data_IF_868983749808
#
_entry.id   IF_868983749808
#
_cell.length_a   1.000
_cell.length_b   1.000
_cell.length_c   1.000
_cell.angle_alpha   90.00
_cell.angle_beta   90.00
_cell.angle_gamma   90.00
#
_symmetry.space_group_name_H-M   'P 1'
#
loop_
_entity.id
_entity.type
_entity.pdbx_description
1 polymer ?
#
# COMPACT_ATOMS: atom_id res chain seq x y z
N UNK A 1 2.70 21.03 23.34
CA UNK A 1 2.08 19.65 24.01
C UNK A 1 1.72 19.12 22.38
N UNK A 2 2.86 17.62 22.25
CA UNK A 2 2.46 16.83 21.60
C UNK A 2 1.45 15.42 22.58
N UNK A 3 0.19 15.95 22.13
CA UNK A 3 -0.54 14.61 22.30
C UNK A 3 -0.81 13.49 21.20
N UNK A 4 -0.28 12.12 21.80
CA UNK A 4 -0.11 11.44 21.07
C UNK A 4 -1.46 10.68 21.26
N UNK A 5 -2.45 10.53 21.14
CA UNK A 5 -3.58 9.47 20.95
C UNK A 5 -3.28 8.36 20.11
N UNK A 6 -3.83 7.22 20.92
CA UNK A 6 -3.67 6.39 20.30
C UNK A 6 -5.26 5.50 20.20
N UNK A 7 -5.79 6.44 20.74
CA UNK A 7 -7.43 6.45 20.68
C UNK A 7 -8.23 6.84 21.80
N UNK A 8 -9.30 7.43 21.77
CA UNK A 8 -10.24 7.72 22.61
C UNK A 8 -11.28 6.43 22.72
N UNK A 9 -11.03 6.26 24.27
CA UNK A 9 -12.35 5.83 25.63
C UNK A 9 -12.08 6.74 26.87
N UNK A 10 -12.97 7.79 26.36
CA UNK A 10 -13.08 8.29 28.01
C UNK A 10 -12.57 8.88 29.54
N UNK A 11 -11.00 8.60 29.25
CA UNK A 11 -10.17 9.23 30.30
C UNK A 11 -9.71 10.96 29.26
N UNK A 12 -9.42 11.42 30.51
CA UNK A 12 -8.51 12.95 30.02
C UNK A 12 -7.30 12.43 30.00
N UNK A 13 -7.04 13.13 28.47
CA UNK A 13 -5.65 13.44 27.95
C UNK A 13 -4.72 13.78 29.17
N UNK A 14 -4.15 12.52 29.64
CA UNK A 14 -2.84 12.91 30.57
C UNK A 14 -1.82 13.01 29.87
N UNK A 15 -1.17 14.26 29.86
CA UNK A 15 0.10 15.30 29.59
C UNK A 15 1.15 13.89 29.78
N UNK A 16 1.67 13.67 29.05
CA UNK A 16 2.60 12.38 29.28
C UNK A 16 4.44 13.51 29.13
N UNK A 17 4.33 13.91 30.22
CA UNK A 17 5.72 14.63 30.81
C UNK A 17 6.59 13.59 31.54
N UNK A 18 7.59 13.28 30.45
CA UNK A 18 8.67 12.66 31.57
C UNK A 18 9.45 13.21 32.08
N UNK A 19 9.34 13.14 33.82
CA UNK A 19 10.09 14.14 34.30
C UNK A 19 12.04 13.19 34.71
N UNK A 20 12.93 13.62 33.85
CA UNK A 20 13.73 13.17 34.44
C UNK A 20 14.25 13.62 35.78
N UNK A 21 14.76 13.36 36.68
CA UNK A 21 15.04 13.85 38.06
C UNK A 21 16.64 12.95 38.70
N UNK A 22 17.44 13.98 38.51
CA UNK A 22 18.57 13.25 38.90
C UNK A 22 18.48 12.49 40.50
N UNK A 23 19.07 11.30 40.34
CA UNK A 23 19.56 10.78 41.26
C UNK A 23 19.69 10.61 42.39
N UNK A 24 20.08 11.71 43.03
CA UNK A 24 20.67 12.22 44.28
C UNK A 24 19.93 12.84 45.14
N UNK A 25 19.49 14.25 44.02
CA UNK A 25 19.07 15.01 45.08
C UNK A 25 17.37 15.56 44.85
N UNK A 26 16.99 14.21 43.70
CA UNK A 26 15.37 14.47 42.90
C UNK A 26 15.15 15.80 42.35
N UNK A 27 16.16 16.37 41.88
CA UNK A 27 16.09 18.20 41.27
C UNK A 27 15.49 17.38 39.94
N UNK A 28 14.62 17.91 39.29
CA UNK A 28 14.05 17.75 37.85
C UNK A 28 15.06 18.47 36.82
N UNK A 29 15.22 17.24 36.02
CA UNK A 29 17.08 18.02 35.24
C UNK A 29 16.29 18.63 33.63
N UNK A 30 15.19 18.21 33.19
CA UNK A 30 14.55 18.93 31.73
C UNK A 30 13.11 19.32 31.87
N UNK A 31 13.03 20.28 31.80
CA UNK A 31 11.78 21.80 31.16
C UNK A 31 11.64 21.07 29.98
N UNK A 32 10.34 20.48 29.37
CA UNK A 32 10.11 20.29 28.08
C UNK A 32 9.71 21.58 27.56
N UNK A 33 10.79 21.70 26.26
CA UNK A 33 11.29 23.00 25.75
C UNK A 33 9.94 23.39 24.80
N UNK A 34 9.15 24.60 25.03
CA UNK A 34 8.31 25.77 24.33
C UNK A 34 8.86 25.70 22.85
N UNK A 35 9.10 24.68 21.84
CA UNK A 35 9.80 24.63 20.88
C UNK A 35 9.04 26.07 19.94
N UNK A 36 9.13 27.44 19.66
CA UNK A 36 8.51 28.35 18.46
C UNK A 36 9.79 28.02 17.47
N UNK A 37 8.50 27.60 16.16
CA UNK A 37 9.37 27.12 14.91
C UNK A 37 8.37 28.01 13.82
N UNK A 38 9.19 27.92 12.81
CA UNK A 38 8.03 28.86 11.71
C UNK A 38 7.85 27.40 10.74
N UNK A 39 6.64 27.36 9.90
CA UNK A 39 5.69 26.86 8.95
C UNK A 39 4.51 26.82 8.75
N UNK A 40 3.83 27.00 8.24
CA UNK A 40 2.18 26.96 7.28
C UNK A 40 1.23 26.12 7.71
N UNK A 41 0.09 26.54 7.81
CA UNK A 41 -0.96 25.98 8.36
C UNK A 41 -2.50 26.30 6.76
N UNK A 42 -2.27 25.19 6.60
CA UNK A 42 -3.39 24.99 4.63
C UNK A 42 -4.82 24.99 5.78
N UNK A 43 -5.87 25.55 6.12
CA UNK A 43 -7.51 24.84 6.15
C UNK A 43 -7.59 24.71 5.40
N UNK A 44 -8.40 23.28 5.31
CA UNK A 44 -9.30 23.14 4.05
C UNK A 44 -10.83 23.56 4.12
N UNK A 45 -11.25 23.35 2.65
CA UNK A 45 -12.65 23.50 2.80
C UNK A 45 -13.37 22.77 3.97
N UNK A 46 -13.97 22.66 4.31
CA UNK A 46 -14.48 21.55 4.94
C UNK A 46 -15.67 21.07 4.46
N UNK A 47 -16.86 22.08 4.20
CA UNK A 47 -18.02 21.67 3.17
C UNK A 47 -17.59 20.83 1.62
N UNK A 48 -16.64 21.67 1.37
CA UNK A 48 -15.92 21.04 -0.22
C UNK A 48 -15.38 19.32 -0.17
N UNK A 49 -14.56 19.69 0.84
CA UNK A 49 -14.47 17.91 1.11
C UNK A 49 -15.50 16.84 1.93
N UNK A 50 -16.29 17.78 2.94
CA UNK A 50 -17.44 16.97 2.98
C UNK A 50 -18.30 16.49 1.65
N UNK A 51 -18.74 17.42 0.98
CA UNK A 51 -19.18 17.03 -0.21
C UNK A 51 -18.46 16.38 -1.56
N UNK A 52 -17.11 16.14 -1.42
CA UNK A 52 -16.20 15.05 -2.00
C UNK A 52 -16.44 13.76 -1.81
N UNK A 53 -16.50 13.95 -0.10
CA UNK A 53 -16.45 12.52 0.56
C UNK A 53 -17.58 11.61 0.33
N UNK A 54 -18.90 12.56 0.89
CA UNK A 54 -20.62 11.95 0.12
C UNK A 54 -20.49 11.17 -1.02
N UNK A 55 -20.01 12.18 -1.96
CA UNK A 55 -20.38 11.83 -3.36
C UNK A 55 -19.32 10.28 -3.47
N UNK A 56 -17.80 10.33 -3.00
CA UNK A 56 -17.75 9.10 -3.27
C UNK A 56 -17.65 7.91 -2.98
N UNK A 57 -18.10 8.24 -1.42
CA UNK A 57 -19.24 7.24 -0.60
C UNK A 57 -19.98 6.38 -1.29
N UNK A 58 -20.82 7.12 -2.38
CA UNK A 58 -21.55 6.90 -3.25
C UNK A 58 -21.55 5.92 -3.97
N UNK A 59 -20.16 6.08 -4.77
CA UNK A 59 -19.46 5.35 -5.57
C UNK A 59 -18.90 4.29 -5.30
N UNK A 60 -18.44 4.26 -3.58
CA UNK A 60 -17.92 3.21 -3.12
C UNK A 60 -18.88 1.90 -2.68
N UNK A 61 -19.79 2.00 -2.73
CA UNK A 61 -20.81 1.67 -1.74
C UNK A 61 -20.33 -0.11 -2.45
N UNK A 62 -20.61 -0.38 -3.60
CA UNK A 62 -20.66 -1.64 -4.22
C UNK A 62 -19.82 -1.89 -4.71
N UNK A 63 -18.67 -0.93 -5.17
CA UNK A 63 -17.53 -1.08 -6.36
C UNK A 63 -16.34 -1.72 -5.56
N UNK A 64 -15.57 -2.51 -6.92
CA UNK A 64 -14.45 -3.06 -6.23
C UNK A 64 -13.37 -2.69 -5.53
N UNK A 65 -13.43 -1.34 -6.09
CA UNK A 65 -12.45 -0.43 -5.25
C UNK A 65 -13.02 0.01 -3.52
N UNK A 66 -14.21 -0.08 -3.39
CA UNK A 66 -15.23 0.00 -2.46
C UNK A 66 -14.53 -0.73 -1.41
N UNK A 67 -14.35 -2.44 -1.66
CA UNK A 67 -14.46 -3.11 -1.15
C UNK A 67 -12.71 -3.35 -0.92
N UNK A 68 -12.13 -2.87 -1.88
CA UNK A 68 -10.48 -2.99 -1.47
C UNK A 68 -10.30 -1.45 -0.80
N UNK A 69 -10.64 -0.74 -0.49
CA UNK A 69 -10.51 0.52 0.63
C UNK A 69 -10.95 0.05 1.99
N UNK A 70 -11.90 -0.80 2.17
CA UNK A 70 -12.43 -1.98 3.37
C UNK A 70 -11.45 -2.74 3.57
N UNK A 71 -10.91 -3.60 2.50
CA UNK A 71 -10.00 -3.91 3.27
C UNK A 71 -9.04 -3.81 3.66
N UNK A 72 -7.97 -2.27 3.26
CA UNK A 72 -6.93 -1.73 4.01
C UNK A 72 -7.78 -0.84 5.23
N UNK A 73 -9.04 -0.50 5.34
CA UNK A 73 -9.31 -0.23 6.55
C UNK A 73 -9.25 -0.95 7.48
N UNK A 74 -9.93 -2.29 7.51
CA UNK A 74 -9.95 -3.12 8.14
C UNK A 74 -8.37 -3.95 8.10
N UNK A 75 -7.23 -3.69 7.61
CA UNK A 75 -5.73 -3.59 8.04
C UNK A 75 -5.28 -2.33 8.98
N UNK A 76 -6.11 -1.05 8.37
CA UNK A 76 -5.33 -0.09 9.95
C UNK A 76 -6.11 -0.77 11.13
N UNK A 77 -7.31 -0.44 11.29
CA UNK A 77 -7.89 -1.32 12.59
C UNK A 77 -7.47 -1.87 13.28
N UNK A 78 -6.77 -3.04 12.75
CA UNK A 78 -6.25 -4.33 13.14
C UNK A 78 -5.23 -3.77 13.74
N UNK A 79 -4.81 -3.42 13.03
CA UNK A 79 -3.21 -2.61 13.24
C UNK A 79 -3.10 -1.82 14.22
N UNK A 80 -3.48 -0.71 14.12
CA UNK A 80 -4.05 0.14 15.51
C UNK A 80 -4.26 -0.43 16.80
N UNK A 81 -5.31 -1.22 16.55
CA UNK A 81 -5.93 -1.57 17.88
C UNK A 81 -4.81 -2.96 18.36
N UNK A 82 -4.35 -3.12 17.92
CA UNK A 82 -3.12 -4.36 18.15
C UNK A 82 -2.25 -3.48 18.97
N UNK A 83 -1.75 -2.68 17.96
CA UNK A 83 -0.49 -1.40 18.66
C UNK A 83 -1.05 -0.89 19.98
N UNK A 84 -2.21 -0.10 20.41
CA UNK A 84 -2.83 0.32 21.21
C UNK A 84 -3.23 -0.31 22.38
N UNK A 85 -2.93 -2.00 22.37
CA UNK A 85 -3.31 -3.10 22.98
C UNK A 85 -1.31 -3.60 23.48
N UNK A 86 -0.71 -2.96 23.21
CA UNK A 86 0.57 -3.92 23.26
C UNK A 86 0.88 -4.78 22.70
N UNK A 87 0.54 -5.20 22.00
CA UNK A 87 0.74 -6.71 20.77
C UNK A 87 1.61 -6.21 19.64
N UNK A 88 2.65 -6.56 19.93
CA UNK A 88 3.93 -6.37 18.80
C UNK A 88 3.10 -6.13 17.34
N UNK A 89 4.21 -5.09 16.76
CA UNK A 89 3.40 -4.37 15.71
C UNK A 89 3.71 -5.69 14.46
N UNK A 90 4.59 -6.02 14.08
CA UNK A 90 5.08 -6.78 13.51
C UNK A 90 3.68 -8.07 12.98
N UNK A 91 3.72 -8.71 14.64
CA UNK A 91 2.59 -9.73 14.56
C UNK A 91 1.61 -8.89 14.00
N UNK A 92 1.19 -7.73 13.97
CA UNK A 92 -0.29 -7.17 14.00
C UNK A 92 -0.09 -7.27 12.49
N UNK A 93 0.74 -6.77 12.22
CA UNK A 93 0.68 -6.37 10.50
C UNK A 93 0.59 -7.75 9.59
N UNK A 94 1.38 -9.09 10.04
CA UNK A 94 0.96 -10.39 9.65
C UNK A 94 -0.86 -10.61 10.39
N UNK A 95 -1.48 -10.55 11.28
CA UNK A 95 -1.91 -11.08 11.14
C UNK A 95 -3.24 -10.54 10.90
N UNK A 96 -2.99 -9.27 10.55
CA UNK A 96 -3.91 -8.24 9.29
C UNK A 96 -3.92 -8.41 8.12
N UNK A 97 -2.68 -9.23 7.68
CA UNK A 97 -2.57 -9.78 6.30
C UNK A 97 -3.21 -10.61 5.85
N UNK A 98 -3.39 -11.52 6.97
CA UNK A 98 -3.92 -12.88 6.54
C UNK A 98 -5.56 -13.01 6.96
N UNK A 99 -5.87 -12.04 8.02
CA UNK A 99 -7.54 -11.60 8.33
C UNK A 99 -8.13 -11.19 7.06
N UNK A 100 -7.31 -10.04 6.48
CA UNK A 100 -7.80 -9.43 4.97
C UNK A 100 -7.99 -9.74 3.74
N UNK A 101 -7.13 -10.68 3.79
CA UNK A 101 -7.12 -11.98 2.62
C UNK A 101 -8.41 -12.95 3.02
N UNK A 102 -8.17 -13.33 3.93
CA UNK A 102 -9.48 -14.23 4.48
C UNK A 102 -10.64 -13.73 4.52
N UNK A 103 -10.79 -12.01 4.77
CA UNK A 103 -11.90 -11.76 4.96
C UNK A 103 -12.91 -11.49 3.13
N UNK A 104 -11.66 -11.56 2.00
CA UNK A 104 -11.40 -11.42 0.87
C UNK A 104 -12.18 -12.50 -0.01
N UNK A 105 -12.53 -13.78 0.97
CA UNK A 105 -12.84 -15.02 0.00
C UNK A 105 -14.12 -15.22 0.81
N UNK A 106 -14.89 -15.81 -0.03
CA UNK A 106 -16.39 -15.27 0.71
C UNK A 106 -16.67 -16.88 1.48
N UNK A 107 -16.34 -17.60 1.69
CA UNK A 107 -15.95 -18.88 2.21
C UNK A 107 -15.45 -19.03 3.49
N UNK A 108 -14.06 -18.21 3.64
CA UNK A 108 -12.92 -17.93 4.89
C UNK A 108 -13.40 -16.87 5.38
N UNK A 109 -14.45 -15.65 4.95
CA UNK A 109 -15.33 -14.84 5.08
C UNK A 109 -16.30 -15.58 6.14
N UNK A 110 -17.18 -16.53 5.62
CA UNK A 110 -18.19 -17.36 6.14
C UNK A 110 -17.88 -17.91 7.72
N UNK A 111 -16.55 -18.54 7.45
CA UNK A 111 -15.79 -19.25 8.58
C UNK A 111 -14.94 -18.25 9.52
N UNK A 112 -14.67 -16.85 8.95
CA UNK A 112 -14.21 -15.67 10.02
C UNK A 112 -15.18 -15.27 10.87
N UNK A 113 -16.18 -15.38 10.07
CA UNK A 113 -17.82 -14.58 11.02
C UNK A 113 -18.35 -15.34 12.07
N UNK A 114 -18.44 -16.78 11.80
CA UNK A 114 -18.58 -17.73 12.36
C UNK A 114 -17.63 -18.27 13.76
N UNK A 115 -16.34 -17.82 13.29
CA UNK A 115 -15.52 -18.13 14.99
C UNK A 115 -15.63 -16.88 15.52
N UNK A 116 -16.02 -15.37 14.97
CA UNK A 116 -16.07 -14.45 16.06
C UNK A 116 -17.43 -14.83 16.45
N UNK A 117 -18.68 -15.14 16.41
CA UNK A 117 -19.66 -15.47 16.86
C UNK A 117 -19.87 -16.28 18.29
N UNK A 118 -19.04 -17.01 17.86
CA UNK A 118 -18.76 -18.65 19.10
C UNK A 118 -16.85 -18.21 19.07
N UNK A 119 -15.84 -17.45 19.57
CA UNK A 119 -14.44 -17.28 19.83
C UNK A 119 -14.18 -19.31 20.15
N UNK A 120 -13.36 -19.88 19.32
CA UNK A 120 -12.82 -20.47 18.78
C UNK A 120 -11.45 -21.10 18.42
N UNK A 121 -10.32 -20.71 19.92
CA UNK A 121 -8.66 -20.39 18.72
C UNK A 121 -8.48 -21.81 18.12
N UNK A 122 -8.79 -22.78 18.38
CA UNK A 122 -8.71 -23.62 17.37
C UNK A 122 -9.03 -23.81 15.41
N UNK A 123 -10.41 -22.99 15.68
CA UNK A 123 -10.97 -22.69 14.50
C UNK A 123 -10.18 -21.38 13.82
N UNK A 124 -9.66 -20.73 14.92
CA UNK A 124 -9.22 -19.11 14.24
C UNK A 124 -7.88 -19.56 13.59
N UNK A 125 -6.81 -20.71 14.51
CA UNK A 125 -6.13 -20.99 13.69
C UNK A 125 -6.15 -21.71 12.85
N UNK A 126 -6.85 -22.64 12.67
CA UNK A 126 -7.26 -23.54 11.29
C UNK A 126 -7.39 -22.18 9.88
N UNK A 127 -8.16 -21.14 10.45
CA UNK A 127 -8.62 -19.85 9.78
C UNK A 127 -6.93 -19.58 8.90
N UNK A 128 -6.61 -19.02 9.75
CA UNK A 128 -4.74 -18.51 9.23
C UNK A 128 -4.19 -19.55 8.84
N UNK A 129 -3.64 -20.59 8.94
CA UNK A 129 -3.42 -21.80 8.22
C UNK A 129 -3.78 -21.56 6.19
N UNK A 130 -5.35 -22.05 6.58
CA UNK A 130 -6.17 -22.22 5.56
C UNK A 130 -5.72 -21.03 4.72
N UNK A 131 -6.05 -19.73 5.22
CA UNK A 131 -5.92 -18.95 4.18
C UNK A 131 -4.59 -19.04 3.37
N UNK A 132 -3.49 -18.84 4.92
CA UNK A 132 -1.79 -18.92 4.04
C UNK A 132 -1.60 -20.05 3.30
N UNK A 133 -2.16 -20.89 3.13
CA UNK A 133 -2.13 -22.44 2.32
C UNK A 133 -2.78 -21.86 1.08
N UNK A 134 -3.81 -20.96 1.09
CA UNK A 134 -4.48 -21.28 0.17
C UNK A 134 -4.35 -19.46 -1.02
N UNK A 135 -3.78 -18.83 -0.16
CA UNK A 135 -3.64 -17.33 -1.20
C UNK A 135 -2.14 -16.61 -0.58
N UNK A 136 -1.13 -17.14 0.46
CA UNK A 136 -0.38 -16.70 1.31
C UNK A 136 1.19 -17.52 1.10
N UNK A 137 0.92 -18.26 0.09
CA UNK A 137 2.27 -19.43 0.72
C UNK A 137 3.60 -19.13 0.25
N UNK A 138 3.37 -18.29 -1.10
CA UNK A 138 4.82 -17.42 -1.09
C UNK A 138 5.16 -15.87 -0.81
N UNK A 139 3.89 -15.78 0.40
CA UNK A 139 4.58 -14.77 1.10
C UNK A 139 5.59 -14.61 1.29
N UNK A 140 6.53 -13.30 1.34
CA UNK A 140 8.33 -13.88 1.75
C UNK A 140 8.38 -13.53 3.11
N UNK A 141 7.34 -12.94 4.06
CA UNK A 141 7.32 -12.79 5.52
C UNK A 141 6.32 -13.77 6.29
N UNK A 142 5.93 -14.62 5.84
CA UNK A 142 4.79 -15.76 6.10
C UNK A 142 5.26 -17.20 5.62
N UNK A 143 5.73 -18.23 6.75
CA UNK A 143 5.60 -19.37 6.56
C UNK A 143 4.70 -20.19 7.24
N UNK A 144 4.67 -21.26 7.49
CA UNK A 144 3.79 -22.43 7.95
C UNK A 144 3.87 -22.50 9.46
N UNK A 145 5.21 -22.16 10.29
CA UNK A 145 5.68 -22.39 11.62
C UNK A 145 5.46 -20.83 12.15
N UNK A 146 5.92 -19.67 10.93
CA UNK A 146 5.48 -18.64 10.95
C UNK A 146 3.66 -18.05 11.82
N UNK A 147 2.89 -18.64 10.84
CA UNK A 147 1.57 -18.32 11.30
C UNK A 147 0.90 -19.61 12.68
N UNK A 148 1.44 -20.53 12.86
CA UNK A 148 1.30 -21.37 13.89
C UNK A 148 1.54 -20.41 14.94
N UNK A 149 2.39 -19.84 15.07
CA UNK A 149 3.28 -19.08 16.32
C UNK A 149 2.19 -17.77 16.21
N UNK A 150 1.71 -17.23 15.25
CA UNK A 150 0.72 -15.72 15.61
C UNK A 150 -0.41 -16.57 15.86
N UNK A 151 -0.78 -17.68 15.73
CA UNK A 151 -2.27 -17.75 15.98
C UNK A 151 -2.01 -18.31 17.16
N UNK A 152 -1.08 -18.78 17.93
CA UNK A 152 -0.70 -19.42 19.15
C UNK A 152 -0.93 -17.94 19.90
N UNK A 153 -0.40 -16.67 19.69
CA UNK A 153 -0.12 -15.56 20.03
C UNK A 153 -1.92 -15.10 20.18
N UNK A 154 -1.98 -15.03 19.00
CA UNK A 154 -3.12 -14.18 18.55
C UNK A 154 -5.02 -14.83 18.83
N UNK A 155 -4.35 -15.81 20.24
CA UNK A 155 -5.71 -16.56 20.41
C UNK A 155 -6.55 -16.06 21.07
N UNK A 156 -6.01 -15.39 22.63
CA UNK A 156 -6.26 -14.62 23.31
C UNK A 156 -7.81 -13.56 23.43
N UNK A 157 -8.15 -13.83 24.42
CA UNK A 157 -9.59 -12.48 24.94
C UNK A 157 -8.89 -11.45 24.26
N UNK A 158 -7.94 -10.86 24.58
CA UNK A 158 -7.40 -9.35 23.63
C UNK A 158 -7.69 -9.20 22.33
N UNK A 159 -7.40 -10.57 21.48
CA UNK A 159 -7.29 -10.28 20.04
C UNK A 159 -8.49 -10.75 19.43
N UNK A 160 -9.51 -11.19 20.58
CA UNK A 160 -10.50 -11.60 19.69
C UNK A 160 -11.45 -10.04 20.07
N UNK A 161 -11.09 -9.03 21.09
CA UNK A 161 -11.81 -7.97 21.60
C UNK A 161 -11.55 -7.12 20.23
N UNK A 162 -10.02 -6.81 19.79
CA UNK A 162 -9.33 -6.19 18.73
C UNK A 162 -10.05 -6.41 17.44
N UNK A 163 -10.73 -7.76 17.31
CA UNK A 163 -10.97 -8.66 15.90
C UNK A 163 -12.34 -8.20 16.12
N UNK A 164 -13.58 -8.56 17.15
CA UNK A 164 -14.50 -8.08 17.23
C UNK A 164 -14.61 -6.62 16.77
N UNK A 165 -14.01 -5.72 17.17
CA UNK A 165 -14.45 -3.67 17.94
C UNK A 165 -13.52 -3.88 15.84
N UNK A 166 -12.74 -4.08 15.05
CA UNK A 166 -12.55 -4.04 13.93
C UNK A 166 -13.53 -4.31 12.94
N UNK A 167 -14.21 -5.26 12.79
CA UNK A 167 -15.38 -5.84 11.88
C UNK A 167 -16.34 -5.03 12.47
N UNK A 168 -17.23 -4.79 13.46
CA UNK A 168 -17.89 -3.48 13.72
C UNK A 168 -17.81 -2.16 13.35
N UNK A 169 -16.31 -1.94 13.18
CA UNK A 169 -15.84 -0.54 12.58
C UNK A 169 -15.78 -0.52 10.95
N UNK A 170 -15.06 -1.68 10.46
CA UNK A 170 -15.37 -1.39 8.60
C UNK A 170 -16.45 -2.06 8.28
N UNK A 171 -17.62 -2.42 9.22
CA UNK A 171 -18.92 -2.49 9.00
C UNK A 171 -20.17 -1.07 9.10
N UNK A 172 -19.19 -0.09 9.69
CA UNK A 172 -20.26 1.03 10.11
C UNK A 172 -20.06 2.22 9.26
N UNK A 173 -20.84 2.73 8.32
CA UNK A 173 -20.71 3.94 7.12
C UNK A 173 -20.17 5.05 7.45
N UNK A 174 -20.47 5.51 8.69
CA UNK A 174 -19.55 6.31 9.31
C UNK A 174 -18.21 6.49 10.03
N UNK A 175 -18.37 5.16 10.16
CA UNK A 175 -16.63 5.18 10.22
C UNK A 175 -15.96 4.54 8.81
N UNK A 176 -16.35 4.51 8.11
CA UNK A 176 -15.38 4.01 6.85
C UNK A 176 -15.51 5.53 5.82
N UNK A 177 -17.04 6.51 6.06
CA UNK A 177 -16.74 8.30 6.06
C UNK A 177 -14.94 8.58 6.79
N UNK A 178 -15.10 8.81 8.14
CA UNK A 178 -14.16 9.19 8.19
C UNK A 178 -12.97 8.39 7.85
N UNK A 179 -12.62 7.33 7.87
CA UNK A 179 -11.45 6.76 7.05
C UNK A 179 -11.18 7.13 5.59
N UNK A 180 -12.94 7.26 4.59
CA UNK A 180 -12.05 8.16 3.36
C UNK A 180 -11.56 9.24 3.36
N UNK A 181 -12.68 10.36 4.46
CA UNK A 181 -11.64 11.35 4.67
C UNK A 181 -10.45 11.64 5.09
N UNK A 182 -9.88 10.88 6.16
CA UNK A 182 -8.52 11.18 6.31
C UNK A 182 -7.83 10.23 5.34
N UNK A 183 -7.93 9.57 4.69
CA UNK A 183 -6.90 8.78 3.38
C UNK A 183 -7.00 10.49 2.52
N UNK A 184 -7.43 11.37 2.43
CA UNK A 184 -7.33 12.16 1.61
C UNK A 184 -6.50 13.20 2.28
N UNK A 185 -7.16 13.91 3.43
CA UNK A 185 -6.24 14.99 4.42
C UNK A 185 -5.12 14.51 4.56
N UNK A 186 -4.28 13.12 5.11
CA UNK A 186 -3.02 12.60 5.31
C UNK A 186 -2.58 12.43 3.56
N UNK A 187 -2.96 12.31 2.57
CA UNK A 187 -2.27 12.38 1.61
C UNK A 187 -2.21 13.77 1.14
N UNK A 188 -2.94 15.04 1.14
CA UNK A 188 -2.98 16.29 0.93
C UNK A 188 -1.50 16.39 1.90
N UNK A 189 -1.48 16.14 3.86
CA UNK A 189 -0.87 16.83 4.33
C UNK A 189 1.09 16.50 3.70
N UNK A 190 1.51 15.02 3.17
CA UNK A 190 2.43 14.52 2.75
C UNK A 190 2.97 15.12 1.62
N UNK A 191 1.68 15.61 0.63
CA UNK A 191 1.92 16.33 -0.50
C UNK A 191 2.81 17.74 -0.14
N UNK A 192 1.88 18.30 0.68
CA UNK A 192 2.22 19.92 1.17
C UNK A 192 3.68 19.77 1.98
N UNK A 193 3.82 19.04 2.65
CA UNK A 193 4.80 18.70 3.00
C UNK A 193 6.27 18.34 2.07
N UNK A 194 6.08 17.34 1.40
CA UNK A 194 7.45 17.39 -0.30
C UNK A 194 7.21 19.09 -1.11
N UNK A 195 5.99 19.77 -1.56
CA UNK A 195 6.11 21.03 -1.89
C UNK A 195 6.87 22.14 -0.85
N UNK A 196 6.47 22.02 0.16
CA UNK A 196 6.84 22.76 1.35
C UNK A 196 8.66 22.96 1.39
N UNK A 197 9.39 21.21 1.23
CA UNK A 197 11.02 20.90 1.34
C UNK A 197 11.58 21.44 -0.37
N UNK A 198 10.63 21.37 -1.26
CA UNK A 198 11.14 21.06 -2.90
C UNK A 198 10.70 22.81 -2.88
N UNK A 199 10.12 23.85 -2.46
CA UNK A 199 10.07 25.03 -3.13
C UNK A 199 10.86 25.89 -1.45
N UNK A 200 10.85 25.52 -0.58
CA UNK A 200 10.99 25.91 0.48
C UNK A 200 13.35 25.67 0.39
N UNK A 201 13.22 24.66 -0.61
CA UNK A 201 14.71 24.28 -0.08
C UNK A 201 15.15 23.71 0.95
N UNK A 202 14.42 23.02 1.53
CA UNK A 202 14.33 22.94 2.86
C UNK A 202 15.01 21.43 3.13
N UNK A 203 15.87 20.97 4.17
CA UNK A 203 16.54 19.53 4.26
C UNK A 203 15.06 18.84 5.01
N UNK A 204 14.45 17.56 4.49
CA UNK A 204 13.62 16.75 4.51
C UNK A 204 13.26 16.40 6.22
N UNK A 205 14.39 16.02 6.62
CA UNK A 205 14.80 15.70 7.83
C UNK A 205 14.75 16.68 9.03
N UNK A 206 14.16 17.98 8.43
CA UNK A 206 14.22 19.22 9.34
C UNK A 206 12.68 19.29 9.03
N UNK A 207 11.72 18.85 8.16
CA UNK A 207 10.24 19.44 8.21
C UNK A 207 9.39 17.85 8.82
N UNK A 208 8.39 18.82 9.17
CA UNK A 208 7.42 17.73 9.72
C UNK A 208 6.03 18.36 9.60
N UNK A 209 4.76 17.34 9.33
CA UNK A 209 3.80 18.08 9.27
C UNK A 209 2.87 17.12 10.18
N UNK A 210 1.85 17.79 10.67
CA UNK A 210 0.86 17.58 11.73
C UNK A 210 -0.91 17.83 11.49
N UNK A 211 -1.84 16.79 11.21
CA UNK A 211 -3.24 16.75 11.18
C UNK A 211 -3.66 15.74 12.18
N UNK A 212 -4.80 16.35 12.50
CA UNK A 212 -5.73 15.28 13.17
C UNK A 212 -6.53 14.65 12.33
N UNK A 213 -6.26 13.10 12.32
CA UNK A 213 -7.45 12.52 11.22
C UNK A 213 -8.32 12.13 12.05
N UNK A 214 -9.51 11.92 11.22
CA UNK A 214 -10.77 11.27 12.04
C UNK A 214 -10.44 9.85 12.06
N UNK A 215 -9.81 9.58 11.54
CA UNK A 215 -9.58 7.77 11.91
C UNK A 215 -8.25 7.59 13.14
N UNK A 216 -7.58 8.69 13.83
CA UNK A 216 -6.91 8.74 15.13
C UNK A 216 -7.60 9.57 15.93
N UNK A 217 -8.55 10.83 15.92
CA UNK A 217 -8.75 11.60 16.56
C UNK A 217 -10.42 11.71 16.42
N UNK A 218 -11.15 10.93 15.77
CA UNK A 218 -12.59 11.06 15.92
C UNK A 218 -13.10 12.70 16.00
N UNK A 219 -13.39 12.57 16.66
CA UNK A 219 -14.70 14.12 16.99
C UNK A 219 -13.67 15.50 17.00
N UNK A 220 -12.01 15.17 17.90
CA UNK A 220 -11.50 16.06 17.81
C UNK A 220 -10.61 16.59 16.79
N UNK A 221 -10.78 15.97 15.76
CA UNK A 221 -10.46 16.03 13.73
C UNK A 221 -10.37 17.28 13.57
N UNK A 222 -9.96 17.70 12.65
CA UNK A 222 -10.10 18.47 12.32
C UNK A 222 -9.12 19.19 10.75
N UNK A 223 -9.79 20.08 9.94
CA UNK A 223 -9.37 19.73 8.68
C UNK A 223 -8.15 20.54 8.22
N UNK A 224 -7.14 20.57 8.96
CA UNK A 224 -6.12 21.76 9.30
C UNK A 224 -4.85 20.66 9.13
N UNK A 225 -4.11 21.03 8.41
CA UNK A 225 -2.75 20.28 7.89
C UNK A 225 -1.39 21.59 8.74
N UNK A 226 -1.07 21.03 9.07
CA UNK A 226 0.14 22.05 10.13
C UNK A 226 1.46 21.41 9.11
N UNK A 227 2.48 21.99 8.21
CA UNK A 227 3.84 21.87 8.29
C UNK A 227 4.98 22.83 8.89
N UNK A 228 5.53 22.10 9.40
CA UNK A 228 6.69 23.07 10.03
C UNK A 228 8.79 22.67 10.04
N UNK A 229 9.10 23.53 10.43
CA UNK A 229 10.44 23.14 10.74
C UNK A 229 10.70 22.96 11.75
N UNK A 230 11.65 21.82 11.85
CA UNK A 230 11.77 20.68 13.28
C UNK A 230 13.40 21.53 14.18
N UNK A 231 13.06 22.42 14.57
CA UNK A 231 14.09 23.22 15.04
C UNK A 231 13.50 24.38 15.87
N UNK A 232 14.54 25.20 16.66
CA UNK A 232 14.04 26.34 17.50
C UNK A 232 14.60 27.66 15.91
N UNK A 233 13.37 28.57 16.35
CA UNK A 233 13.42 29.81 15.25
C UNK A 233 13.40 28.93 13.78
N UNK A 234 13.68 27.95 13.23
CA UNK A 234 13.43 27.51 11.70
C UNK A 234 14.81 27.86 11.31
N UNK A 235 14.79 26.99 10.12
CA UNK A 235 15.88 27.03 8.90
C UNK A 235 15.48 27.86 7.95
N UNK A 236 14.59 28.76 7.55
CA UNK A 236 14.24 29.50 6.75
C UNK A 236 13.22 28.70 5.19
N UNK A 237 13.35 27.14 5.76
CA UNK A 237 12.75 26.80 4.82
C UNK A 237 11.24 27.28 4.23
N UNK A 238 10.67 27.56 5.41
CA UNK A 238 9.27 28.86 5.62
C UNK A 238 8.83 29.71 4.71
N UNK A 239 10.41 30.86 4.65
CA UNK A 239 10.47 31.74 3.86
C UNK A 239 10.39 31.53 2.76
N UNK A 240 11.22 30.91 2.30
CA UNK A 240 11.53 30.23 1.28
C UNK A 240 10.08 29.83 -0.22
N UNK A 241 9.55 29.06 0.82
CA UNK A 241 7.86 28.22 0.60
C UNK A 241 6.98 29.35 0.24
N UNK A 242 7.37 30.22 1.11
CA UNK A 242 6.32 31.41 0.73
C UNK A 242 6.32 32.42 -0.73
N UNK A 243 8.11 32.59 -0.66
CA UNK A 243 8.45 33.10 -1.98
C UNK A 243 8.09 32.61 -3.11
N UNK A 244 7.78 31.31 -2.68
CA UNK A 244 7.64 30.40 -4.12
C UNK A 244 5.90 29.90 -4.28
N UNK A 245 4.59 30.34 -3.36
CA UNK A 245 3.87 29.87 -2.62
C UNK A 245 2.97 29.68 -4.01
N UNK A 246 2.94 30.82 -4.67
CA UNK A 246 2.32 30.10 -6.49
C UNK A 246 2.38 29.66 -7.33
N UNK A 247 3.98 29.37 -7.03
CA UNK A 247 4.31 28.02 -8.17
C UNK A 247 4.61 26.90 -7.25
N UNK A 248 4.18 26.75 -6.41
CA UNK A 248 4.19 25.34 -5.35
C UNK A 248 2.44 24.90 -5.56
N UNK A 249 1.59 25.67 -5.34
CA UNK A 249 0.45 25.35 -5.63
C UNK A 249 -0.10 24.98 -7.38
N UNK A 250 0.66 25.93 -8.06
CA UNK A 250 0.58 25.46 -9.81
C UNK A 250 0.99 24.24 -9.70
N UNK A 251 2.11 23.17 -8.97
CA UNK A 251 2.45 21.67 -9.33
C UNK A 251 1.15 20.79 -8.76
N UNK A 252 0.47 21.60 -8.18
CA UNK A 252 -0.98 21.00 -7.34
C UNK A 252 -1.67 20.79 -8.14
N UNK A 253 -1.76 21.40 -9.90
CA UNK A 253 -3.05 20.69 -10.95
C UNK A 253 -2.88 19.58 -11.07
N UNK A 254 -4.66 19.49 -11.64
CA UNK A 254 -5.49 18.59 -11.73
C UNK A 254 -4.28 16.99 -12.62
N UNK A 255 -3.39 16.22 -12.15
CA UNK A 255 -2.69 15.20 -13.57
C UNK A 255 -1.49 15.30 -12.47
N UNK A 256 -0.89 16.33 -11.59
CA UNK A 256 0.35 16.15 -11.49
C UNK A 256 0.49 15.10 -10.41
N UNK A 257 -0.28 13.96 -10.00
CA UNK A 257 -0.25 12.56 -9.15
C UNK A 257 0.01 11.42 -11.08
N UNK A 258 -0.82 11.75 -11.69
CA UNK A 258 -0.46 10.98 -12.80
C UNK A 258 0.60 10.87 -13.40
N UNK A 259 0.85 12.24 -13.36
CA UNK A 259 1.85 12.40 -14.06
C UNK A 259 3.10 12.15 -13.65
N UNK A 260 3.68 11.06 -12.50
CA UNK A 260 3.94 10.37 -11.81
C UNK A 260 4.65 9.22 -12.74
N UNK A 261 5.91 9.14 -12.97
CA UNK A 261 6.63 8.36 -13.88
C UNK A 261 6.39 6.72 -13.61
N UNK A 262 6.25 6.58 -12.42
CA UNK A 262 5.93 5.04 -12.13
C UNK A 262 4.10 4.35 -12.51
N UNK A 263 3.26 5.53 -12.36
CA UNK A 263 2.25 5.50 -12.79
C UNK A 263 2.30 5.62 -14.58
N UNK A 264 2.43 6.73 -14.92
CA UNK A 264 2.90 6.73 -16.56
C UNK A 264 3.14 5.34 -17.13
N UNK A 265 4.78 4.64 -16.53
CA UNK A 265 4.80 3.25 -16.74
C UNK A 265 3.87 1.91 -16.39
N UNK A 266 3.29 2.19 -15.99
CA UNK A 266 2.41 0.91 -15.37
C UNK A 266 1.17 0.95 -16.69
N UNK A 267 0.72 2.71 -16.79
CA UNK A 267 -0.38 2.66 -18.06
C UNK A 267 0.47 2.41 -19.60
N UNK A 268 1.25 2.89 -19.88
CA UNK A 268 1.89 2.44 -20.66
C UNK A 268 1.59 0.86 -20.85
N UNK A 269 2.63 0.13 -20.14
CA UNK A 269 2.35 -1.60 -19.81
C UNK A 269 0.89 -2.27 -19.67
N UNK A 270 0.09 -1.37 -19.25
CA UNK A 270 -1.40 -1.49 -19.06
C UNK A 270 -1.90 -1.71 -20.72
N UNK A 271 -1.55 -0.19 -21.60
CA UNK A 271 -1.75 -0.04 -23.25
C UNK A 271 -1.34 -1.33 -24.50
N UNK A 272 -0.19 -1.81 -23.65
CA UNK A 272 0.72 -3.21 -24.59
C UNK A 272 -0.40 -3.95 -24.61
N UNK A 273 -1.37 -4.47 -22.99
CA UNK A 273 -1.99 -5.68 -23.20
C UNK A 273 -3.39 -5.45 -23.32
N UNK A 274 -3.67 -4.35 -24.03
CA UNK A 274 -4.67 -3.82 -24.93
C UNK A 274 -5.26 -3.68 -25.82
N UNK A 275 -3.62 -4.01 -26.76
CA UNK A 275 -3.79 -3.60 -28.27
C UNK A 275 -3.64 -5.42 -28.48
N UNK A 276 -3.89 -6.42 -28.43
CA UNK A 276 -3.29 -7.73 -28.55
C UNK A 276 -3.48 -7.79 -30.28
N UNK A 277 -4.06 -7.27 -31.18
CA UNK A 277 -3.91 -7.17 -32.49
C UNK A 277 -2.68 -6.94 -32.66
N UNK A 278 -2.03 -5.87 -32.26
CA UNK A 278 -0.65 -5.37 -32.43
C UNK A 278 0.59 -6.66 -32.03
N UNK A 279 0.39 -7.02 -31.38
CA UNK A 279 1.65 -8.18 -30.87
C UNK A 279 2.57 -8.71 -31.13
N UNK A 280 1.85 -9.18 -32.60
CA UNK A 280 2.86 -9.91 -33.55
C UNK A 280 3.36 -9.17 -34.73
N UNK A 281 3.01 -7.83 -34.54
CA UNK A 281 3.80 -6.96 -35.17
C UNK A 281 4.98 -6.18 -34.32
N UNK A 282 4.68 -5.97 -32.91
CA UNK A 282 5.42 -5.58 -31.95
C UNK A 282 6.90 -6.27 -31.93
N UNK A 283 6.47 -8.20 -31.58
CA UNK A 283 7.32 -8.77 -31.53
C UNK A 283 8.60 -9.17 -32.70
N UNK A 284 8.35 -8.37 -34.50
CA UNK A 284 9.18 -8.32 -35.35
C UNK A 284 10.03 -6.94 -35.54
N UNK A 285 9.61 -6.41 -34.71
CA UNK A 285 10.31 -5.04 -34.47
C UNK A 285 11.82 -4.99 -33.80
N UNK A 286 13.33 -4.70 -33.75
CA UNK A 286 14.54 -4.77 -33.50
C UNK A 286 14.64 -3.26 -32.43
N UNK A 287 14.48 -3.73 -31.49
CA UNK A 287 14.99 -3.17 -29.93
C UNK A 287 16.17 -2.32 -29.81
N UNK A 288 16.95 -2.65 -30.72
CA UNK A 288 18.01 -2.11 -30.89
C UNK A 288 18.27 -0.70 -31.63
N UNK A 289 17.06 -0.62 -32.71
CA UNK A 289 17.20 0.07 -34.02
C UNK A 289 16.19 1.08 -33.64
N UNK A 290 16.65 2.65 -32.97
CA UNK A 290 15.70 3.68 -33.02
C UNK A 290 14.77 4.23 -33.41
N UNK A 291 14.33 3.60 -35.12
CA UNK A 291 13.52 4.08 -35.59
C UNK A 291 12.13 2.60 -35.28
N UNK A 292 12.55 1.68 -35.06
CA UNK A 292 11.58 0.68 -34.22
C UNK A 292 11.11 0.66 -33.32
N UNK A 293 12.00 1.74 -32.36
CA UNK A 293 11.02 2.01 -30.96
C UNK A 293 10.50 3.27 -31.20
N UNK A 294 10.68 4.10 -32.23
CA UNK A 294 9.66 5.63 -32.44
C UNK A 294 8.48 4.20 -33.08
N UNK A 295 8.35 3.68 -33.80
CA UNK A 295 7.34 3.30 -34.36
C UNK A 295 6.12 2.65 -33.37
N UNK A 296 7.33 1.99 -32.04
CA UNK A 296 6.40 0.73 -31.03
C UNK A 296 5.92 1.93 -30.39
N UNK A 297 6.50 3.44 -30.10
CA UNK A 297 6.08 4.38 -29.21
C UNK A 297 4.87 5.01 -29.35
N UNK A 298 5.18 5.15 -31.43
CA UNK A 298 3.66 5.64 -31.61
C UNK A 298 2.26 5.07 -31.67
N UNK A 299 2.90 3.56 -32.07
CA UNK A 299 1.45 2.66 -32.12
C UNK A 299 0.89 2.63 -30.51
N UNK A 300 1.74 2.63 -29.31
CA UNK A 300 1.14 2.82 -28.18
C UNK A 300 0.69 4.30 -28.01
N UNK A 301 1.04 5.49 -29.07
CA UNK A 301 0.40 6.27 -28.72
C UNK A 301 0.80 7.56 -27.25
N UNK A 302 2.47 7.15 -27.68
CA UNK A 302 3.44 7.99 -27.03
C UNK A 302 3.57 9.63 -27.26
N UNK A 303 3.45 10.50 -26.41
CA UNK A 303 4.47 12.01 -26.42
C UNK A 303 5.91 11.62 -26.68
N UNK A 304 6.46 12.54 -27.68
CA UNK A 304 7.92 12.77 -27.28
C UNK A 304 8.26 12.52 -26.31
N UNK A 305 7.81 13.28 -24.84
CA UNK A 305 8.46 12.98 -23.89
C UNK A 305 8.42 11.77 -23.12
N UNK A 306 7.04 10.97 -23.61
CA UNK A 306 6.86 9.78 -22.99
C UNK A 306 7.87 8.98 -23.29
N UNK A 307 7.88 8.88 -25.18
CA UNK A 307 8.94 8.00 -25.59
C UNK A 307 10.64 7.68 -24.84
N UNK A 308 10.77 8.81 -24.56
CA UNK A 308 12.55 8.90 -24.19
C UNK A 308 12.83 8.33 -23.03
N UNK A 309 11.70 8.60 -21.87
CA UNK A 309 11.83 8.14 -20.41
C UNK A 309 11.00 6.66 -20.00
N UNK A 310 9.89 6.16 -20.73
CA UNK A 310 9.16 5.42 -20.49
C UNK A 310 9.31 4.44 -21.21
N UNK A 311 9.96 3.91 -22.20
CA UNK A 311 10.13 2.87 -23.35
C UNK A 311 10.75 1.59 -22.53
N UNK A 312 11.45 1.96 -21.99
CA UNK A 312 12.41 0.62 -21.63
C UNK A 312 11.52 -0.72 -20.85
N UNK A 313 10.50 -0.11 -20.06
CA UNK A 313 9.69 -1.55 -19.37
C UNK A 313 8.71 -2.13 -20.33
N UNK A 314 8.43 -1.33 -21.64
CA UNK A 314 7.49 -2.24 -22.73
C UNK A 314 9.29 -2.92 -23.06
N UNK A 315 10.07 -2.48 -23.68
CA UNK A 315 11.10 -2.94 -24.51
C UNK A 315 11.23 -4.43 -23.52
N UNK A 316 11.77 -4.75 -21.98
CA UNK A 316 11.82 -5.33 -21.45
C UNK A 316 10.86 -6.66 -21.17
N UNK A 317 9.59 -6.35 -21.53
CA UNK A 317 8.41 -6.71 -21.30
C UNK A 317 8.23 -7.98 -22.54
N UNK A 318 8.57 -6.24 -23.61
CA UNK A 318 8.14 -7.85 -24.98
C UNK A 318 9.36 -8.34 -25.72
N UNK A 319 10.52 -8.15 -25.45
CA UNK A 319 11.73 -8.70 -25.75
C UNK A 319 13.05 -9.38 -24.24
N UNK A 320 12.33 -9.39 -23.59
CA UNK A 320 13.08 -9.78 -22.59
C UNK A 320 12.46 -11.34 -22.05
N UNK A 321 13.48 -12.26 -21.78
CA UNK A 321 13.36 -13.42 -21.86
C UNK A 321 14.30 -14.14 -20.11
N UNK A 322 13.72 -15.46 -19.61
CA UNK A 322 14.58 -15.86 -19.09
C UNK A 322 14.66 -16.98 -19.38
N UNK A 323 16.94 -17.51 -19.11
CA UNK A 323 17.46 -18.16 -19.78
C UNK A 323 17.62 -18.97 -18.81
N UNK A 324 17.42 -20.33 -19.08
CA UNK A 324 17.76 -21.55 -18.14
C UNK A 324 18.26 -23.09 -18.69
N UNK A 325 19.17 -23.40 -18.67
CA UNK A 325 20.20 -24.16 -19.92
C UNK A 325 19.94 -23.45 -21.34
N UNK A 326 19.80 -24.17 -21.94
CA UNK A 326 19.31 -24.22 -23.21
C UNK A 326 17.57 -23.56 -23.51
N UNK A 327 16.46 -23.53 -22.79
CA UNK A 327 15.43 -23.26 -23.07
C UNK A 327 14.83 -21.67 -22.71
N UNK A 328 15.12 -21.24 -23.25
CA UNK A 328 14.35 -19.70 -23.35
C UNK A 328 12.55 -19.39 -22.90
N UNK A 329 12.36 -18.77 -22.10
CA UNK A 329 11.08 -18.31 -21.73
C UNK A 329 10.90 -16.72 -21.73
N UNK A 330 10.03 -16.28 -22.55
CA UNK A 330 9.93 -14.99 -22.93
C UNK A 330 8.91 -14.24 -22.11
N UNK A 331 9.46 -13.13 -21.37
CA UNK A 331 8.46 -12.41 -20.07
C UNK A 331 7.12 -12.36 -20.63
N UNK A 332 6.66 -11.37 -22.13
CA UNK A 332 5.48 -11.60 -22.68
C UNK A 332 4.73 -12.81 -21.91
N UNK A 333 4.92 -13.76 -22.33
CA UNK A 333 3.89 -15.01 -22.24
C UNK A 333 3.70 -15.09 -21.28
N UNK A 334 5.26 -15.17 -20.67
CA UNK A 334 4.97 -15.22 -18.80
C UNK A 334 3.69 -14.32 -18.14
N UNK A 335 4.12 -12.74 -18.65
CA UNK A 335 3.40 -11.64 -17.87
C UNK A 335 1.89 -12.39 -18.48
N UNK A 336 1.21 -12.44 -19.38
CA UNK A 336 0.42 -12.91 -20.39
C UNK A 336 -0.53 -14.36 -19.08
N UNK A 337 0.29 -15.26 -18.96
CA UNK A 337 -0.32 -16.25 -18.67
C UNK A 337 -0.81 -15.70 -16.61
N UNK A 338 0.32 -14.61 -16.23
CA UNK A 338 0.29 -14.15 -14.72
C UNK A 338 -0.87 -13.37 -14.41
N UNK A 339 -1.32 -12.75 -15.83
CA UNK A 339 -2.51 -11.74 -15.59
C UNK A 339 -3.53 -12.67 -16.09
N UNK A 340 -4.08 -13.51 -16.62
CA UNK A 340 -4.75 -14.81 -16.74
C UNK A 340 -4.80 -16.07 -14.83
N UNK A 341 -4.12 -15.78 -14.95
CA UNK A 341 -4.15 -16.04 -12.99
C UNK A 341 -4.47 -15.08 -12.18
N UNK A 342 -4.10 -13.73 -12.43
CA UNK A 342 -4.98 -12.68 -11.42
C UNK A 342 -6.74 -12.83 -12.34
N UNK A 343 -6.84 -12.79 -13.10
CA UNK A 343 -8.26 -12.55 -13.48
C UNK A 343 -9.29 -13.96 -12.67
N UNK A 344 -8.36 -15.47 -13.15
CA UNK A 344 -9.10 -16.60 -12.28
C UNK A 344 -9.20 -16.11 -10.79
N UNK A 345 -8.39 -15.53 -10.17
CA UNK A 345 -8.30 -15.42 -8.60
C UNK A 345 -9.87 -14.33 -8.44
N UNK A 346 -9.51 -13.13 -9.25
CA UNK A 346 -10.60 -12.31 -9.12
C UNK A 346 -11.63 -13.03 -9.22
N UNK A 347 -11.61 -14.04 -9.98
CA UNK A 347 -13.26 -13.76 -9.67
C UNK A 347 -13.51 -15.01 -8.39
N UNK A 348 -12.73 -15.46 -7.49
CA UNK A 348 -13.19 -16.10 -6.17
C UNK A 348 -12.62 -15.08 -5.06
N UNK A 349 -13.12 -13.56 -5.18
CA UNK A 349 -12.60 -12.97 -4.37
C UNK A 349 -13.71 -11.39 -4.32
N UNK A 350 -13.71 -11.09 -3.48
CA UNK A 350 -15.04 -9.50 -3.72
C UNK A 350 -14.13 -8.66 -4.18
N UNK A 351 -12.83 -8.68 -4.10
CA UNK A 351 -11.86 -7.44 -4.23
C UNK A 351 -10.71 -7.89 -4.94
N UNK A 352 -10.16 -6.82 -5.51
CA UNK A 352 -8.54 -7.26 -6.87
C UNK A 352 -7.93 -7.72 -5.79
N UNK A 353 -6.98 -8.41 -5.94
CA UNK A 353 -6.06 -9.59 -5.28
C UNK A 353 -4.72 -8.36 -4.66
N UNK A 354 -4.07 -8.84 -3.59
CA UNK A 354 -2.81 -8.16 -3.60
C UNK A 354 -1.61 -8.61 -4.29
N UNK A 355 -0.55 -8.21 -4.72
CA UNK A 355 0.28 -8.84 -5.49
C UNK A 355 1.11 -10.29 -4.92
N UNK A 356 0.85 -10.51 -3.63
CA UNK A 356 1.40 -11.93 -3.22
C UNK A 356 0.32 -12.76 -3.04
N UNK A 357 -0.89 -12.41 -3.32
CA UNK A 357 -2.45 -13.14 -3.14
C UNK A 357 -2.30 -13.73 -4.69
N UNK A 358 -1.99 -12.87 -6.12
CA UNK A 358 -1.29 -13.53 -7.13
C UNK A 358 -0.36 -13.65 -7.19
N UNK A 359 1.16 -13.90 -6.68
CA UNK A 359 2.26 -14.30 -6.80
C UNK A 359 1.74 -15.99 -6.50
N UNK A 360 1.14 -16.25 -5.34
CA UNK A 360 0.39 -17.17 -4.68
C UNK A 360 0.29 -18.13 -5.37
N UNK A 361 -1.20 -17.72 -6.37
CA UNK A 361 -1.84 -18.08 -7.13
C UNK A 361 -1.23 -18.69 -8.00
N UNK A 362 -0.40 -17.76 -8.86
CA UNK A 362 0.34 -18.19 -10.11
C UNK A 362 1.30 -19.24 -9.82
N UNK A 363 2.01 -19.19 -9.00
CA UNK A 363 3.20 -20.68 -8.59
C UNK A 363 2.04 -21.40 -7.97
N UNK A 364 0.80 -21.62 -8.00
CA UNK A 364 0.04 -22.53 -6.92
C UNK A 364 -0.43 -23.35 -8.26
N UNK A 365 -0.80 -22.41 -9.92
CA UNK A 365 -1.51 -23.33 -10.79
C UNK A 365 -0.39 -23.72 -11.74
N UNK A 366 0.84 -23.27 -11.73
CA UNK A 366 1.99 -23.83 -12.10
C UNK A 366 2.24 -25.41 -11.78
N UNK A 367 2.30 -24.98 -10.24
CA UNK A 367 2.08 -25.96 -9.24
C UNK A 367 1.13 -27.64 -9.60
N UNK A 368 0.16 -27.29 -9.60
CA UNK A 368 -1.39 -27.91 -10.33
C UNK A 368 -0.99 -28.31 -11.98
N UNK A 369 0.15 -27.40 -12.96
CA UNK A 369 0.11 -27.82 -14.37
C UNK A 369 -1.41 -27.24 -14.98
N UNK A 370 -1.70 -25.96 -14.46
CA UNK A 370 -2.80 -25.50 -15.04
C UNK A 370 -2.93 -25.35 -16.84
N UNK A 371 -4.14 -25.61 -17.43
CA UNK A 371 -3.78 -25.87 -18.63
C UNK A 371 -3.41 -24.08 -18.96
N UNK A 372 -4.18 -23.00 -18.08
CA UNK A 372 -4.16 -21.75 -18.17
C UNK A 372 -2.45 -20.82 -17.99
N UNK A 373 -1.97 -21.81 -17.61
CA UNK A 373 -0.47 -21.28 -17.00
C UNK A 373 0.76 -22.35 -17.27
N UNK A 374 0.51 -23.18 -18.78
CA UNK A 374 1.99 -24.06 -19.46
C UNK A 374 3.16 -23.34 -19.52
N UNK A 375 3.08 -22.02 -19.56
CA UNK A 375 4.93 -21.34 -19.73
C UNK A 375 5.53 -21.28 -18.43
N UNK A 376 4.77 -20.83 -17.41
CA UNK A 376 4.85 -20.82 -16.20
C UNK A 376 5.19 -21.85 -15.60
N UNK A 377 4.29 -23.38 -15.88
CA UNK A 377 4.55 -24.97 -15.40
C UNK A 377 5.77 -25.55 -16.40
N UNK A 378 5.81 -25.22 -17.58
CA UNK A 378 7.44 -25.37 -17.79
C UNK A 378 8.46 -25.00 -17.19
N UNK A 379 8.37 -23.36 -16.91
CA UNK A 379 9.53 -23.07 -16.12
C UNK A 379 9.63 -23.31 -14.80
N UNK A 380 8.54 -23.52 -14.08
CA UNK A 380 9.12 -24.40 -12.56
C UNK A 380 9.38 -25.67 -13.14
N UNK A 381 8.92 -26.45 -13.87
CA UNK A 381 10.09 -27.45 -14.01
C UNK A 381 11.50 -27.50 -14.19
N UNK A 382 11.78 -26.70 -15.17
CA UNK A 382 13.51 -25.97 -15.21
C UNK A 382 14.11 -25.06 -14.36
N UNK A 383 13.40 -24.90 -13.20
CA UNK A 383 13.61 -24.61 -12.22
C UNK A 383 14.00 -25.58 -11.11
N UNK A 384 13.16 -26.95 -11.47
CA UNK A 384 13.50 -27.93 -10.30
C UNK A 384 14.89 -28.64 -10.94
N UNK A 385 15.14 -28.86 -11.78
CA UNK A 385 16.75 -29.35 -12.72
C UNK A 385 17.94 -28.72 -12.34
N UNK A 386 17.61 -27.35 -11.08
CA UNK A 386 18.98 -26.69 -11.01
C UNK A 386 19.61 -27.29 -9.70
N UNK A 387 20.68 -27.32 -9.54
CA UNK A 387 22.19 -27.82 -8.76
C UNK A 387 20.90 -27.45 -7.33
N UNK A 388 20.82 -26.09 -7.60
CA UNK A 388 20.34 -25.66 -5.98
C UNK A 388 18.58 -25.83 -5.44
N UNK A 389 18.24 -26.98 -6.68
CA UNK A 389 16.83 -26.92 -6.41
C UNK A 389 16.26 -27.94 -4.93
N UNK A 390 17.41 -28.24 -4.46
CA UNK A 390 17.45 -29.41 -3.46
C UNK A 390 17.18 -28.40 -2.11
N UNK A 391 17.43 -27.24 -2.03
CA UNK A 391 17.41 -26.33 -0.34
C UNK A 391 16.22 -25.44 -0.52
N UNK A 392 15.37 -26.28 0.81
CA UNK A 392 14.24 -25.99 1.44
C UNK A 392 14.62 -24.41 1.29
N UNK A 393 13.33 -23.36 1.31
CA UNK A 393 13.61 -22.27 1.46
C UNK A 393 13.87 -21.17 -0.01
N UNK A 394 14.93 -20.03 0.15
CA UNK A 394 14.54 -19.21 -0.94
C UNK A 394 15.28 -19.46 -2.30
N UNK A 395 15.63 -20.73 -2.22
CA UNK A 395 16.55 -21.22 -3.26
C UNK A 395 15.49 -22.33 -3.89
N UNK A 396 14.19 -22.55 -3.32
CA UNK A 396 13.58 -23.94 -4.01
C UNK A 396 12.62 -23.30 -5.40
N UNK A 397 12.42 -23.96 -6.28
CA UNK A 397 11.74 -24.05 -7.51
C UNK A 397 10.53 -23.21 -6.92
N UNK A 398 9.99 -23.51 -6.47
CA UNK A 398 8.80 -22.67 -6.38
C UNK A 398 8.40 -20.73 -5.79
N UNK A 399 9.86 -21.06 -4.86
CA UNK A 399 10.16 -19.25 -4.54
C UNK A 399 11.11 -18.46 -5.28
N UNK A 400 11.82 -19.45 -6.52
CA UNK A 400 12.11 -18.89 -7.76
C UNK A 400 11.26 -18.45 -8.61
N UNK A 401 10.37 -19.28 -9.07
CA UNK A 401 8.77 -18.74 -9.99
C UNK A 401 8.24 -17.84 -8.54
N UNK A 402 8.27 -17.86 -8.05
CA UNK A 402 7.13 -16.88 -7.28
C UNK A 402 7.90 -15.05 -7.55
N UNK A 403 9.31 -15.12 -7.37
CA UNK A 403 10.72 -13.94 -7.54
C UNK A 403 10.07 -13.30 -8.94
N UNK A 404 10.32 -14.27 -10.10
CA UNK A 404 10.02 -14.33 -11.19
C UNK A 404 8.73 -13.56 -11.78
N UNK A 405 7.62 -14.29 -10.92
CA UNK A 405 6.40 -13.64 -11.43
C UNK A 405 6.09 -12.66 -10.48
N UNK A 406 6.56 -12.19 -9.14
CA UNK A 406 6.41 -10.59 -8.48
C UNK A 406 6.95 -10.10 -9.25
N UNK A 407 8.25 -9.58 -10.05
CA UNK A 407 8.92 -9.15 -10.94
C UNK A 407 7.96 -8.76 -11.57
N UNK A 408 7.55 -9.90 -12.49
CA UNK A 408 6.91 -9.36 -13.79
C UNK A 408 5.60 -9.23 -13.90
N UNK A 409 4.77 -9.34 -12.34
CA UNK A 409 3.45 -8.28 -12.00
C UNK A 409 3.52 -7.16 -11.15
N UNK A 410 4.63 -7.33 -10.45
CA UNK A 410 4.81 -6.10 -9.95
C UNK A 410 4.37 -4.36 -10.48
N UNK A 411 3.32 -3.92 -10.85
CA UNK A 411 2.72 -2.43 -10.26
C UNK A 411 3.68 -1.37 -9.96
N UNK A 412 4.53 -0.70 -10.42
CA UNK A 412 5.46 0.36 -9.24
C UNK A 412 4.41 0.93 -9.09
N UNK A 413 3.54 1.81 -9.71
CA UNK A 413 2.59 2.86 -8.66
C UNK A 413 1.47 2.15 -8.26
N UNK A 414 1.98 1.19 -6.96
CA UNK A 414 0.14 1.03 -5.89
C UNK A 414 -0.48 2.27 -5.72
N UNK A 415 -1.94 1.67 -4.80
CA UNK A 415 -2.46 2.49 -4.30
C UNK A 415 -1.87 3.06 -2.83
N UNK A 416 -1.25 3.93 -2.65
CA UNK A 416 -0.03 3.99 -1.42
C UNK A 416 1.14 3.49 -1.97
N UNK A 417 2.05 4.22 -3.38
CA UNK A 417 3.45 3.84 -3.48
C UNK A 417 4.27 4.89 -2.92
N UNK A 418 5.43 4.20 -2.29
CA UNK A 418 6.48 5.25 -1.48
C UNK A 418 7.32 6.61 -1.90
N UNK A 419 6.93 6.44 -3.37
CA UNK A 419 7.36 7.85 -4.65
C UNK A 419 6.79 8.94 -4.39
N UNK A 420 5.10 8.33 -3.67
CA UNK A 420 3.99 9.49 -3.39
C UNK A 420 3.57 9.62 -2.15
N UNK A 421 2.97 8.91 -1.62
CA UNK A 421 2.63 8.83 -0.38
C UNK A 421 3.14 8.04 0.86
N UNK A 422 3.98 6.93 0.70
CA UNK A 422 3.94 6.04 1.77
C UNK A 422 5.26 6.18 2.85
N UNK A 423 6.07 6.73 2.45
CA UNK A 423 7.46 7.45 2.86
C UNK A 423 7.28 8.20 3.95
N UNK A 424 6.65 9.44 3.44
CA UNK A 424 6.76 10.80 4.20
C UNK A 424 5.44 10.95 5.54
N UNK A 425 5.23 10.29 5.98
CA UNK A 425 4.11 10.26 7.36
C UNK A 425 5.04 10.76 8.52
N UNK A 426 4.30 11.47 8.65
CA UNK A 426 5.22 11.90 10.41
C UNK A 426 4.25 11.39 11.56
N UNK A 427 3.36 11.28 11.09
CA UNK A 427 2.20 10.97 12.33
C UNK A 427 1.50 9.68 12.72
N UNK A 428 2.37 8.54 11.98
CA UNK A 428 2.07 7.25 12.22
C UNK A 428 3.04 6.09 11.13
N UNK A 429 3.19 4.98 11.52
CA UNK A 429 4.12 4.25 11.46
C UNK A 429 3.89 4.01 9.87
N UNK A 430 5.03 3.29 9.14
CA UNK A 430 5.04 3.22 7.89
C UNK A 430 4.01 1.98 7.08
N UNK A 431 3.67 1.09 8.15
CA UNK A 431 2.43 0.31 7.61
C UNK A 431 1.33 0.91 7.99
N UNK A 432 0.84 1.81 9.10
CA UNK A 432 -0.50 2.36 9.10
C UNK A 432 -0.74 3.15 7.69
N UNK A 433 0.22 4.29 7.46
CA UNK A 433 0.14 5.31 6.09
C UNK A 433 0.09 4.31 5.22
N UNK A 434 0.40 2.49 4.50
CA UNK A 434 0.37 1.98 3.98
C UNK A 434 -1.35 1.68 3.66
N UNK A 435 -1.86 1.75 4.60
CA UNK A 435 -3.55 1.54 5.15
C UNK A 435 -4.31 2.69 4.84
N UNK A 436 -3.50 4.08 5.31
CA UNK A 436 -4.46 5.15 4.91
C UNK A 436 -4.17 6.13 4.25
N UNK A 437 -3.62 5.60 3.24
CA UNK A 437 -3.27 7.12 2.06
C UNK A 437 -3.78 6.07 0.55
N UNK A 438 -4.31 6.92 -0.38
CA UNK A 438 -4.73 6.45 -1.69
C UNK A 438 -4.33 7.54 -2.31
N UNK A 439 -3.37 7.08 -3.42
CA UNK A 439 -3.09 8.19 -4.58
C UNK A 439 -4.55 7.95 -5.69
N UNK A 440 -5.32 7.05 -5.79
CA UNK A 440 -6.77 7.17 -6.81
C UNK A 440 -7.98 8.35 -6.00
N UNK A 441 -7.76 8.13 -4.77
CA UNK A 441 -8.99 9.21 -4.02
C UNK A 441 -8.26 10.35 -4.50
N UNK A 442 -6.82 10.79 -3.93
CA UNK A 442 -6.12 11.37 -3.95
C UNK A 442 -6.26 12.67 -4.94
N UNK A 443 -5.99 12.20 -6.40
CA UNK A 443 -6.30 12.35 -7.32
C UNK A 443 -7.50 12.51 -8.11
N UNK A 444 -8.45 12.01 -7.77
CA UNK A 444 -9.90 12.65 -7.82
C UNK A 444 -10.13 13.50 -7.32
N UNK A 445 -9.83 13.53 -5.63
CA UNK A 445 -9.77 14.79 -5.19
C UNK A 445 -9.14 16.45 -5.41
N UNK A 446 -7.84 15.82 -6.10
CA UNK A 446 -6.99 17.32 -6.76
C UNK A 446 -7.76 17.74 -7.89
N UNK A 447 -8.87 17.20 -8.85
CA UNK A 447 -9.44 17.58 -9.83
C UNK A 447 -10.68 18.20 -9.26
N UNK A 448 -10.57 18.56 -8.40
CA UNK A 448 -11.95 19.20 -8.02
C UNK A 448 -11.80 20.83 -6.61
N UNK A 449 -10.09 20.35 -7.33
CA UNK A 449 -9.52 21.83 -6.57
C UNK A 449 -9.49 22.52 -7.94
#
# INVERSE_FOLDING_TARGET
DIDLRLEDFNEPAVPMTQFFRHPQNESLLLHGYRIETEGVRLHLNTDHLSAFVDSELSQLQTSEEGKWLRGRFFRYTIESRCIARAINSYEAQRVAELLVTAAAFPELRQQLTSILARWDSRKFAALLINTFERALRQHPLLTGRRVAKLAENMSGPTFKKVLTEAMAEVQSAERFRDYVRSVIVHGLAIRLKQLFILFGRGDEQRVLFHTKLPLQFGADANDIISVLENGEQGDGTTRGFLKNLERAFETWKPGALSECPNALEDAIVERVFQHEDLHDSWKKLDPREERDMERLGESLGLSMEQKQSSLQSVTRLLYGHEAIHSQRFEFFDLCKEIRSAGAALRSQMVRSPSIWELVSQAVRLAGEASPHTPKLTALLEFYRTLEDASVVDSLSPESRLADQVYRLSASLCIDGCPACLHTGSDIMTGSLAEASTSRRLLERFSRTL
#
